data_IF_170493309963
#
_entry.id   IF_170493309963
#
_cell.length_a   1.000
_cell.length_b   1.000
_cell.length_c   1.000
_cell.angle_alpha   90.00
_cell.angle_beta   90.00
_cell.angle_gamma   90.00
#
_symmetry.space_group_name_H-M   'P 1'
#
loop_
_entity.id
_entity.type
_entity.pdbx_description
1 polymer ?
#
# COMPACT_ATOMS: atom_id res chain seq x y z
N UNK A 1 -5.84 6.44 -11.31
CA UNK A 1 -7.52 6.36 -11.31
C UNK A 1 -7.66 4.56 -10.55
N UNK A 2 -8.84 4.29 -9.84
CA UNK A 2 -9.02 2.52 -9.38
C UNK A 2 -9.92 1.73 -10.71
N UNK A 3 -9.33 0.98 -10.75
CA UNK A 3 -10.37 -0.03 -11.80
C UNK A 3 -12.11 -0.03 -11.29
N UNK A 4 -12.34 0.02 -12.13
CA UNK A 4 -14.17 0.06 -12.21
C UNK A 4 -14.65 -1.47 -11.22
N UNK A 5 -14.06 -2.50 -11.22
CA UNK A 5 -14.60 -3.43 -10.17
C UNK A 5 -13.91 -3.15 -8.82
N UNK A 6 -12.87 -2.70 -8.56
CA UNK A 6 -12.36 -1.89 -7.13
C UNK A 6 -13.51 -0.91 -6.75
N UNK A 7 -13.57 -0.18 -7.18
CA UNK A 7 -14.85 1.15 -7.41
C UNK A 7 -16.21 0.37 -6.28
N UNK A 8 -16.63 -0.63 -7.70
CA UNK A 8 -18.09 -1.62 -7.32
C UNK A 8 -17.56 -1.97 -6.32
N UNK A 9 -17.03 -2.83 -5.62
CA UNK A 9 -16.68 -3.79 -4.39
C UNK A 9 -16.15 -2.09 -3.40
N UNK A 10 -15.32 -1.46 -3.33
CA UNK A 10 -15.49 -0.42 -1.87
C UNK A 10 -17.18 0.30 -1.77
N UNK A 11 -17.80 0.82 -3.05
CA UNK A 11 -19.35 0.88 -2.95
C UNK A 11 -19.92 -0.07 -2.55
N UNK A 12 -20.25 -1.49 -2.20
CA UNK A 12 -20.68 -2.82 -2.04
C UNK A 12 -20.68 -3.01 -0.72
N UNK A 13 -19.33 -2.61 -0.07
CA UNK A 13 -18.48 -2.73 1.05
C UNK A 13 -19.17 -1.36 1.79
N UNK A 14 -20.08 -0.23 1.40
CA UNK A 14 -19.58 1.11 1.73
C UNK A 14 -18.94 1.85 2.52
N UNK A 15 -17.80 1.86 1.63
CA UNK A 15 -16.42 2.33 2.60
C UNK A 15 -15.73 3.31 1.32
N UNK A 16 -16.38 3.33 0.36
CA UNK A 16 -15.82 4.47 -0.97
C UNK A 16 -16.86 5.67 -0.72
N UNK A 17 -15.78 6.75 -0.59
CA UNK A 17 -16.06 7.99 -0.72
C UNK A 17 -15.81 9.26 -1.40
N UNK A 18 -16.70 9.95 -2.09
CA UNK A 18 -16.19 11.17 -2.74
C UNK A 18 -15.79 12.47 -1.76
N UNK A 19 -15.52 11.90 -0.90
CA UNK A 19 -14.78 13.05 -0.11
C UNK A 19 -13.76 12.94 0.49
N UNK A 20 -13.01 13.52 -0.15
CA UNK A 20 -11.24 13.72 0.08
C UNK A 20 -11.17 14.49 1.05
N UNK A 21 -10.34 13.96 1.86
CA UNK A 21 -9.07 14.47 3.12
C UNK A 21 -8.14 15.62 2.81
N UNK A 22 -8.15 16.86 3.14
CA UNK A 22 -7.49 17.50 3.08
C UNK A 22 -5.96 17.39 3.57
N UNK A 23 -6.05 16.63 4.63
CA UNK A 23 -4.39 16.08 5.55
C UNK A 23 -3.86 15.19 4.24
N UNK A 24 -4.84 14.58 4.26
CA UNK A 24 -4.36 13.16 3.00
C UNK A 24 -3.28 13.86 1.92
N UNK A 25 -4.65 14.22 1.47
CA UNK A 25 -3.71 15.57 0.10
C UNK A 25 -2.25 15.61 0.34
N UNK A 26 -2.09 16.23 1.34
CA UNK A 26 -1.15 16.86 2.10
C UNK A 26 -0.51 15.41 2.28
N UNK A 27 -0.57 14.61 3.09
CA UNK A 27 0.80 13.53 3.35
C UNK A 27 1.36 12.91 2.38
N UNK A 28 0.12 12.53 0.95
CA UNK A 28 0.67 11.69 -0.22
C UNK A 28 1.93 12.87 -0.63
N UNK A 29 1.11 14.18 -0.94
CA UNK A 29 2.86 15.20 -1.48
C UNK A 29 3.90 15.13 -0.46
N UNK A 30 3.75 15.00 0.60
CA UNK A 30 5.05 15.01 1.43
C UNK A 30 5.73 13.29 1.25
N UNK A 31 4.60 12.75 1.03
CA UNK A 31 5.66 11.41 0.54
C UNK A 31 5.98 11.23 -0.84
N UNK A 32 5.78 12.17 -1.31
CA UNK A 32 6.10 12.61 -3.34
C UNK A 32 5.31 11.24 -4.06
N UNK A 33 3.63 11.16 -3.75
CA UNK A 33 3.09 10.08 -4.51
C UNK A 33 2.33 11.01 -5.35
N UNK A 34 2.37 10.69 -6.45
CA UNK A 34 1.34 11.47 -7.76
C UNK A 34 0.20 11.05 -7.39
N UNK A 35 -0.44 12.32 -6.88
CA UNK A 35 -1.86 12.41 -6.78
C UNK A 35 -2.89 11.67 -7.65
N UNK A 36 -2.42 11.50 -9.05
CA UNK A 36 -3.27 11.08 -10.13
C UNK A 36 -2.66 9.31 -10.15
N UNK A 37 -1.63 9.02 -9.24
CA UNK A 37 -1.91 7.34 -9.04
C UNK A 37 -3.21 7.03 -8.03
N UNK A 38 -3.38 5.40 -8.86
CA UNK A 38 -4.12 4.85 -8.37
C UNK A 38 -4.10 4.50 -6.88
N UNK A 39 -2.59 4.61 -6.17
CA UNK A 39 -2.44 3.98 -4.67
C UNK A 39 -2.94 5.73 -3.94
N UNK A 40 -2.66 6.63 -4.63
CA UNK A 40 -3.66 8.01 -3.82
C UNK A 40 -5.15 7.96 -4.30
N UNK A 41 -5.69 7.76 -5.19
CA UNK A 41 -6.93 7.71 -5.88
C UNK A 41 -7.51 6.58 -4.21
N UNK A 42 -7.22 5.27 -4.02
CA UNK A 42 -7.09 4.74 -2.81
C UNK A 42 -7.70 5.74 -1.67
N UNK A 43 -5.99 5.87 -1.07
CA UNK A 43 -6.21 6.62 -0.10
C UNK A 43 -7.37 7.62 -0.18
N UNK A 44 -7.31 8.37 -0.78
CA UNK A 44 -8.33 9.55 -0.64
C UNK A 44 -9.88 9.12 -0.66
N UNK A 45 -10.25 8.08 -1.45
CA UNK A 45 -11.70 7.59 -1.77
C UNK A 45 -11.78 6.29 -0.76
N UNK A 46 -11.46 6.61 0.16
CA UNK A 46 -11.73 5.28 1.08
C UNK A 46 -11.50 5.87 2.44
N UNK A 47 -13.01 5.54 3.10
CA UNK A 47 -12.99 5.62 4.74
C UNK A 47 -12.62 5.57 5.55
N UNK A 48 -12.46 3.54 5.44
CA UNK A 48 -12.07 2.98 6.55
C UNK A 48 -10.22 2.99 6.49
N UNK A 49 -9.75 2.44 7.49
CA UNK A 49 -8.50 2.90 8.34
C UNK A 49 -7.53 1.36 7.34
N UNK A 50 -8.56 -0.24 7.66
CA UNK A 50 -7.93 -1.27 6.69
C UNK A 50 -8.79 -1.84 6.16
N UNK A 51 -8.15 -2.68 5.07
CA UNK A 51 -9.08 -3.21 4.09
C UNK A 51 -8.67 -4.57 4.59
N UNK A 52 -9.17 -5.87 4.65
CA UNK A 52 -9.21 -7.19 4.39
C UNK A 52 -9.34 -7.61 3.32
N UNK A 53 -8.67 -8.48 2.91
CA UNK A 53 -8.08 -9.33 1.65
C UNK A 53 -7.80 -10.76 1.87
N UNK A 54 -7.19 -11.49 0.78
CA UNK A 54 -6.87 -12.57 0.88
C UNK A 54 -6.18 -12.69 1.90
N UNK A 55 -5.16 -12.20 2.30
CA UNK A 55 -4.34 -12.36 2.88
C UNK A 55 -4.03 -11.04 3.96
N UNK A 56 -4.56 -11.49 5.59
CA UNK A 56 -4.14 -10.44 6.59
C UNK A 56 -5.22 -9.37 6.18
N UNK A 57 -4.82 -8.24 6.09
CA UNK A 57 -5.56 -6.42 5.96
C UNK A 57 -4.03 -5.39 5.55
N UNK A 58 -4.35 -4.69 4.68
CA UNK A 58 -4.15 -3.89 4.58
C UNK A 58 -3.96 -2.39 5.46
N UNK A 59 -3.56 -1.31 5.57
CA UNK A 59 -3.82 0.43 5.94
C UNK A 59 -3.90 1.23 4.44
N UNK A 60 -5.10 1.53 5.33
CA UNK A 60 -5.06 2.80 4.47
C UNK A 60 -3.52 4.60 4.87
N UNK A 61 -2.66 4.03 3.90
CA UNK A 61 -1.31 4.47 4.30
C UNK A 61 -1.69 5.88 4.98
N UNK A 62 -2.77 6.99 4.56
CA UNK A 62 -2.84 8.23 4.41
C UNK A 62 -3.47 8.26 6.14
N UNK A 63 -4.34 7.44 6.75
CA UNK A 63 -4.97 7.55 7.80
C UNK A 63 -3.59 7.13 8.75
N UNK A 64 -2.70 6.42 8.61
CA UNK A 64 -1.91 6.17 9.69
C UNK A 64 -1.04 7.01 9.75
N UNK A 65 -0.54 7.64 8.25
CA UNK A 65 0.64 8.99 8.38
C UNK A 65 0.28 9.92 9.09
N UNK A 66 -0.83 10.10 9.10
CA UNK A 66 -1.24 11.75 10.06
C UNK A 66 -1.83 11.20 11.13
N UNK A 67 -2.40 9.71 11.78
CA UNK A 67 -2.79 9.76 13.07
C UNK A 67 -2.05 9.08 13.39
N UNK A 68 -0.88 8.47 13.43
CA UNK A 68 -0.17 7.29 13.75
C UNK A 68 1.17 7.92 13.57
N UNK A 69 2.20 6.58 14.55
CA UNK A 69 3.76 6.32 14.15
C UNK A 69 4.23 6.07 13.04
N UNK A 70 3.16 5.99 11.77
CA UNK A 70 4.03 4.92 10.35
C UNK A 70 4.74 5.83 10.20
N UNK A 71 5.35 6.76 10.04
CA UNK A 71 6.57 7.16 9.13
C UNK A 71 7.99 6.48 10.03
N UNK A 72 7.89 6.63 11.15
CA UNK A 72 8.89 5.89 11.95
C UNK A 72 9.25 4.49 12.11
N UNK A 73 7.76 3.89 12.14
CA UNK A 73 7.77 2.08 12.11
C UNK A 73 8.11 2.17 10.28
N UNK A 74 7.92 2.16 9.20
CA UNK A 74 8.19 2.55 7.84
C UNK A 74 9.54 2.62 7.97
N UNK A 75 10.01 3.30 8.00
CA UNK A 75 11.70 3.71 8.03
C UNK A 75 12.66 2.54 8.77
N UNK A 76 12.07 2.00 10.03
CA UNK A 76 12.32 1.13 11.21
C UNK A 76 12.54 -0.01 10.02
N UNK A 77 11.43 -0.66 9.39
CA UNK A 77 11.11 -1.48 8.71
C UNK A 77 11.96 -1.84 7.33
N UNK A 78 12.08 -0.85 6.94
CA UNK A 78 12.71 -0.53 5.66
C UNK A 78 14.45 -0.91 6.02
N UNK A 79 14.51 -0.64 7.08
CA UNK A 79 16.09 -0.38 7.51
C UNK A 79 16.29 -1.51 7.90
N UNK A 80 15.49 -2.71 8.57
CA UNK A 80 15.72 -3.46 9.23
C UNK A 80 15.78 -4.92 8.13
N UNK A 81 15.03 -5.07 6.89
CA UNK A 81 14.88 -5.60 5.93
C UNK A 81 16.11 -5.05 4.82
N UNK A 82 16.42 -4.10 5.20
CA UNK A 82 17.47 -3.38 3.63
C UNK A 82 16.34 -3.34 2.59
N UNK A 83 15.37 -2.82 2.36
CA UNK A 83 14.93 -2.45 1.36
C UNK A 83 14.80 -1.00 1.32
N UNK A 84 14.61 -0.69 -0.01
CA UNK A 84 14.62 0.91 -0.74
C UNK A 84 13.86 1.83 -0.24
N UNK A 85 13.82 2.72 0.31
CA UNK A 85 12.80 3.86 0.76
C UNK A 85 11.94 4.10 -0.29
N UNK A 86 11.36 3.85 -1.53
CA UNK A 86 10.62 3.58 -1.81
C UNK A 86 9.17 2.79 -1.85
N UNK A 87 9.85 1.89 -1.10
CA UNK A 87 9.18 0.62 -0.82
C UNK A 87 8.42 0.67 0.87
N UNK A 88 7.15 1.37 0.28
CA UNK A 88 5.95 1.79 1.36
C UNK A 88 5.85 0.44 2.17
N UNK A 89 5.48 0.24 3.28
CA UNK A 89 4.68 -0.75 3.92
C UNK A 89 3.06 -0.59 3.89
N UNK A 90 2.78 -1.65 3.29
CA UNK A 90 1.30 -1.89 3.27
C UNK A 90 0.62 -2.20 4.74
N UNK A 91 1.20 -2.83 5.44
CA UNK A 91 0.62 -2.87 6.82
C UNK A 91 1.66 -3.36 8.18
N UNK A 92 1.48 -3.66 8.82
CA UNK A 92 2.10 -3.70 9.88
C UNK A 92 3.85 -5.15 10.14
N UNK A 93 3.34 -5.58 9.01
CA UNK A 93 4.49 -6.83 8.84
C UNK A 93 4.58 -7.61 9.77
N UNK A 94 3.65 -8.03 11.12
CA UNK A 94 3.21 -8.61 12.19
C UNK A 94 3.17 -10.33 11.92
N UNK A 95 2.80 -10.71 10.76
CA UNK A 95 2.83 -12.34 10.41
C UNK A 95 4.55 -12.80 9.45
N UNK A 96 5.77 -11.71 9.78
CA UNK A 96 7.35 -11.57 9.02
C UNK A 96 6.39 -12.07 7.62
N UNK A 97 5.95 -11.47 6.88
CA UNK A 97 5.73 -10.83 5.62
C UNK A 97 4.97 -10.09 5.62
N UNK A 98 4.70 -9.27 4.79
CA UNK A 98 3.43 -8.16 4.04
C UNK A 98 3.87 -7.37 2.90
N UNK A 99 3.23 -6.67 2.57
CA UNK A 99 3.39 -6.00 0.71
C UNK A 99 3.82 -4.65 1.08
N UNK A 100 4.37 -4.42 -0.08
CA UNK A 100 5.15 -3.09 -0.05
C UNK A 100 4.84 -2.34 -1.28
N UNK A 101 4.45 -1.09 -1.27
CA UNK A 101 4.16 -0.21 -2.93
C UNK A 101 5.64 0.37 -3.15
N UNK A 102 5.70 0.39 -4.13
CA UNK A 102 7.07 1.30 -4.33
C UNK A 102 6.39 2.54 -5.01
N UNK A 103 6.37 3.55 -4.49
CA UNK A 103 6.28 5.11 -4.46
C UNK A 103 6.73 5.58 -5.52
N UNK A 104 7.54 5.04 -6.52
CA UNK A 104 8.42 5.63 -7.66
C UNK A 104 7.39 4.99 -9.08
N UNK A 105 7.62 3.57 -8.88
CA UNK A 105 6.98 3.27 -10.34
C UNK A 105 5.22 2.30 -9.94
N UNK A 106 4.71 2.99 -9.18
CA UNK A 106 3.74 1.96 -8.45
C UNK A 106 3.33 0.52 -8.47
N UNK A 107 4.31 0.12 -8.43
CA UNK A 107 4.69 -1.62 -8.30
C UNK A 107 4.32 -2.32 -6.95
N UNK A 108 4.08 -3.41 -6.65
CA UNK A 108 3.73 -3.60 -5.43
C UNK A 108 4.43 -5.19 -5.24
N UNK A 109 4.95 -5.05 -4.16
CA UNK A 109 6.04 -6.01 -3.52
C UNK A 109 5.44 -6.98 -2.42
N UNK A 110 5.86 -8.08 -2.66
CA UNK A 110 5.15 -9.00 -1.33
C UNK A 110 6.44 -9.68 -1.23
N UNK A 111 6.83 -9.62 0.52
CA UNK A 111 8.20 -9.86 1.03
C UNK A 111 7.91 -10.96 2.30
N UNK A 112 8.70 -12.06 2.59
CA UNK A 112 8.70 -12.22 3.71
C UNK A 112 9.73 -12.76 4.34
N UNK A 113 10.04 -13.14 5.32
CA UNK A 113 11.45 -13.69 5.89
C UNK A 113 12.19 -14.85 5.44
N UNK A 114 13.26 -14.62 5.08
CA UNK A 114 13.88 -16.09 4.10
C UNK A 114 14.36 -15.92 2.91
N UNK A 115 13.64 -16.88 2.34
CA UNK A 115 14.47 -17.02 0.88
C UNK A 115 13.62 -15.80 -0.03
N UNK A 116 12.40 -15.63 0.11
CA UNK A 116 12.03 -14.19 -0.59
C UNK A 116 12.79 -13.19 -0.48
N UNK A 117 12.97 -12.24 0.83
CA UNK A 117 13.70 -11.43 1.22
C UNK A 117 15.05 -11.43 0.34
N UNK A 118 15.96 -12.57 0.47
CA UNK A 118 17.22 -12.79 -0.14
C UNK A 118 17.17 -12.32 -1.34
N UNK A 119 16.32 -13.14 -2.49
CA UNK A 119 16.20 -13.30 -3.29
C UNK A 119 15.53 -11.72 -4.14
N UNK A 120 14.90 -10.97 -3.06
CA UNK A 120 14.71 -9.32 -3.60
C UNK A 120 15.99 -9.07 -3.68
N UNK A 121 16.57 -8.88 -2.60
CA UNK A 121 18.10 -8.12 -2.02
C UNK A 121 18.72 -8.30 -2.78
N UNK A 122 19.23 -9.55 -3.36
CA UNK A 122 20.07 -10.18 -4.45
C UNK A 122 19.33 -9.65 -6.04
N UNK A 123 18.58 -9.26 -6.33
CA UNK A 123 17.28 -8.52 -7.24
C UNK A 123 17.58 -9.59 -8.05
N UNK A 124 16.75 -10.94 -7.33
CA UNK A 124 16.31 -12.17 -8.24
C UNK A 124 14.96 -12.25 -8.60
N UNK A 125 13.86 -11.40 -7.15
CA UNK A 125 12.90 -11.17 -6.97
C UNK A 125 12.80 -9.82 -7.69
N UNK A 126 11.91 -9.78 -8.10
CA UNK A 126 11.01 -8.18 -8.92
C UNK A 126 9.42 -8.11 -8.26
N UNK A 127 9.20 -7.29 -7.95
CA UNK A 127 7.53 -6.64 -8.11
C UNK A 127 6.86 -7.88 -8.48
N UNK A 128 5.60 -8.50 -7.58
CA UNK A 128 4.86 -9.32 -8.41
C UNK A 128 3.26 -8.31 -8.80
N UNK A 129 3.00 -7.26 -9.00
CA UNK A 129 1.92 -6.50 -9.59
C UNK A 129 2.42 -5.26 -10.01
N UNK A 130 2.64 -4.93 -11.20
CA UNK A 130 2.59 -4.32 -11.70
C UNK A 130 2.49 -2.86 -11.46
N UNK A 131 1.25 -2.67 -10.83
CA UNK A 131 0.04 -1.65 -10.72
C UNK A 131 -0.19 -1.75 -9.37
N UNK A 132 -0.77 -0.49 -8.29
CA UNK A 132 -1.65 -0.93 -7.33
C UNK A 132 -3.10 -1.62 -7.62
N UNK A 133 -3.77 -1.05 -8.34
CA UNK A 133 -5.02 -1.98 -9.63
C UNK A 133 -4.69 -3.27 -9.34
N UNK A 134 -3.85 -3.28 -10.02
CA UNK A 134 -3.58 -5.12 -10.17
C UNK A 134 -3.61 -5.65 -8.94
N UNK A 135 -2.93 -5.18 -8.16
CA UNK A 135 -2.55 -5.90 -6.41
C UNK A 135 -3.59 -5.63 -5.74
N UNK A 136 -4.68 -4.63 -5.77
CA UNK A 136 -5.90 -4.71 -4.79
C UNK A 136 -6.82 -5.84 -5.47
N UNK A 137 -7.06 -5.83 -7.15
CA UNK A 137 -7.88 -6.93 -7.67
C UNK A 137 -8.00 -8.10 -7.21
N UNK A 138 -6.38 -8.98 -7.53
CA UNK A 138 -5.51 -9.60 -6.33
C UNK A 138 -6.24 -9.40 -5.33
N UNK A 139 -6.36 -8.58 -4.13
CA UNK A 139 -5.93 -8.78 -2.92
C UNK A 139 -7.68 -9.01 -2.21
N UNK A 140 -8.18 -8.57 -2.99
CA UNK A 140 -9.68 -8.29 -2.73
C UNK A 140 -10.68 -9.35 -3.77
N UNK A 141 -10.01 -10.25 -4.25
CA UNK A 141 -10.62 -11.00 -4.94
C UNK A 141 -11.73 -10.73 -5.78
N UNK A 142 -11.05 -10.09 -7.04
CA UNK A 142 -11.62 -9.14 -7.82
C UNK A 142 -11.15 -9.51 -9.66
#
# INVERSE_FOLDING_TARGET
MLSNKVIDYLNKQGVYSEKEDKAYKKALIDLGIDLNSDFAFFCLHTTETRFKGRVGSIDNICWFLVYSTYARRAEALQNNLELPKEYLPLDNFEAEGGFFYNRNTGEVLEIELGEKLINFQNGKLSPQWKDFNSFLEWYLGL
#
